data_IF_437467659846
#
_entry.id   IF_437467659846
#
_cell.length_a   1.000
_cell.length_b   1.000
_cell.length_c   1.000
_cell.angle_alpha   90.00
_cell.angle_beta   90.00
_cell.angle_gamma   90.00
#
_symmetry.space_group_name_H-M   'P 1'
#
loop_
_entity.id
_entity.type
_entity.pdbx_description
1 polymer ?
#
# COMPACT_ATOMS: atom_id res chain seq x y z
N UNK A 1 -29.33 -3.75 5.13
CA UNK A 1 -27.97 -3.76 5.91
C UNK A 1 -27.65 -2.76 4.84
N UNK A 2 -27.11 -1.12 5.75
CA UNK A 2 -26.81 0.12 4.86
C UNK A 2 -25.44 0.10 4.88
N UNK A 3 -25.00 -0.76 3.75
CA UNK A 3 -23.32 -0.85 3.37
C UNK A 3 -22.95 1.01 3.21
N UNK A 4 -23.50 1.97 4.25
CA UNK A 4 -22.82 3.59 3.65
C UNK A 4 -21.30 2.96 3.49
N UNK A 5 -21.05 2.74 2.34
CA UNK A 5 -19.84 3.37 1.69
C UNK A 5 -18.74 4.19 2.59
N UNK A 6 -17.74 3.78 3.03
CA UNK A 6 -17.13 5.06 4.33
C UNK A 6 -16.19 5.14 3.60
N UNK A 7 -16.38 6.59 2.46
CA UNK A 7 -14.98 7.13 1.39
C UNK A 7 -13.63 7.18 2.77
N UNK A 8 -12.50 6.97 2.20
CA UNK A 8 -11.81 7.52 2.89
C UNK A 8 -11.17 8.55 3.24
N UNK A 9 -11.41 9.13 4.52
CA UNK A 9 -11.24 9.74 5.82
C UNK A 9 -9.37 10.84 5.29
N UNK A 10 -8.26 9.92 5.07
CA UNK A 10 -7.33 10.56 4.67
C UNK A 10 -6.63 10.87 3.19
N UNK A 11 -5.84 11.80 2.99
CA UNK A 11 -5.58 11.59 1.46
C UNK A 11 -4.71 10.51 1.16
N UNK A 12 -3.85 10.02 2.10
CA UNK A 12 -2.93 8.84 2.08
C UNK A 12 -3.98 7.86 1.45
N UNK A 13 -5.06 7.47 2.10
CA UNK A 13 -5.87 6.84 2.13
C UNK A 13 -6.56 6.74 0.46
N UNK A 14 -6.54 7.70 0.09
CA UNK A 14 -7.26 8.51 -1.16
C UNK A 14 -6.34 7.21 -2.43
N UNK A 15 -4.64 7.66 -1.97
CA UNK A 15 -3.98 7.52 -3.14
C UNK A 15 -3.87 5.57 -3.11
N UNK A 16 -4.21 5.36 -1.96
CA UNK A 16 -4.17 3.63 -2.01
C UNK A 16 -5.22 2.69 -2.00
N UNK A 17 -6.80 3.67 -1.99
CA UNK A 17 -8.07 3.36 -2.86
C UNK A 17 -8.07 3.01 -4.11
N UNK A 18 -7.21 4.08 -5.10
CA UNK A 18 -6.97 4.27 -6.50
C UNK A 18 -5.92 2.98 -6.54
N UNK A 19 -5.06 2.65 -6.18
CA UNK A 19 -4.05 1.85 -6.46
C UNK A 19 -4.50 0.81 -6.20
N UNK A 20 -5.28 0.12 -5.16
CA UNK A 20 -5.95 -1.12 -5.03
C UNK A 20 -7.01 -0.99 -6.12
N UNK A 21 -7.36 0.00 -6.73
CA UNK A 21 -8.94 -0.03 -7.43
C UNK A 21 -8.37 -0.74 -8.99
N UNK A 22 -7.26 0.08 -9.19
CA UNK A 22 -6.36 -0.26 -10.40
C UNK A 22 -6.11 -1.77 -10.65
N UNK A 23 -5.22 -2.31 -9.37
CA UNK A 23 -4.57 -3.69 -9.09
C UNK A 23 -5.36 -4.57 -9.16
N UNK A 24 -7.01 -4.28 -8.41
CA UNK A 24 -8.18 -5.65 -8.69
C UNK A 24 -8.56 -4.98 -10.33
N UNK A 25 -8.59 -3.94 -10.64
CA UNK A 25 -8.94 -3.96 -12.36
C UNK A 25 -8.21 -4.49 -12.89
N UNK A 26 -7.01 -4.56 -13.27
CA UNK A 26 -5.87 -5.03 -13.94
C UNK A 26 -5.73 -6.63 -13.52
N UNK A 27 -5.97 -6.61 -12.66
CA UNK A 27 -5.82 -8.51 -12.34
C UNK A 27 -7.44 -9.11 -12.33
N UNK A 28 -8.17 -8.40 -12.69
CA UNK A 28 -9.66 -8.66 -13.90
C UNK A 28 -9.53 -9.07 -15.36
N UNK A 29 -8.61 -8.29 -15.46
CA UNK A 29 -8.49 -8.02 -16.64
C UNK A 29 -7.35 -9.18 -17.27
N UNK A 30 -6.75 -9.73 -16.39
CA UNK A 30 -5.92 -10.79 -16.75
C UNK A 30 -6.07 -11.95 -16.36
N UNK A 31 -7.83 -12.40 -15.53
CA UNK A 31 -8.20 -13.39 -15.64
C UNK A 31 -8.99 -13.98 -16.74
N UNK A 32 -9.75 -12.49 -17.23
CA UNK A 32 -10.96 -12.27 -18.24
C UNK A 32 -10.09 -11.84 -19.30
N UNK A 33 -9.36 -11.73 -19.97
CA UNK A 33 -8.51 -11.40 -20.77
C UNK A 33 -6.85 -11.43 -20.93
N UNK A 34 -6.36 -12.61 -20.92
CA UNK A 34 -5.40 -13.06 -20.79
C UNK A 34 -4.61 -12.27 -21.56
N UNK A 35 -4.68 -12.39 -22.63
CA UNK A 35 -3.85 -12.08 -24.63
C UNK A 35 -3.83 -10.48 -24.17
N UNK A 36 -4.81 -10.00 -24.18
CA UNK A 36 -4.87 -8.01 -23.68
C UNK A 36 -4.06 -8.00 -22.88
N UNK A 37 -3.52 -8.11 -21.38
CA UNK A 37 -2.93 -8.09 -20.76
C UNK A 37 -1.37 -8.58 -21.16
N UNK A 38 -1.04 -9.36 -21.85
CA UNK A 38 -0.13 -10.41 -22.65
C UNK A 38 0.50 -8.53 -22.87
N UNK A 39 -0.40 -8.43 -24.21
CA UNK A 39 0.14 -7.39 -25.15
C UNK A 39 0.48 -6.26 -24.43
N UNK A 40 -0.44 -5.53 -23.43
CA UNK A 40 -0.25 -4.48 -22.57
C UNK A 40 1.14 -4.38 -21.92
N UNK A 41 1.71 -5.53 -21.28
CA UNK A 41 2.88 -5.69 -21.02
C UNK A 41 3.95 -5.95 -22.49
N UNK A 42 3.70 -5.69 -23.39
CA UNK A 42 4.92 -5.94 -24.60
C UNK A 42 4.93 -7.26 -25.06
N UNK A 43 4.58 -7.95 -24.65
CA UNK A 43 4.21 -9.65 -25.25
C UNK A 43 3.24 -10.07 -26.39
N UNK A 44 3.87 -10.80 -27.53
CA UNK A 44 3.02 -11.17 -28.53
C UNK A 44 1.90 -12.13 -27.76
N UNK A 45 1.08 -11.86 -27.80
CA UNK A 45 0.00 -13.39 -27.39
C UNK A 45 0.16 -14.53 -28.63
N UNK A 46 -0.13 -15.55 -27.95
CA UNK A 46 -0.09 -16.47 -28.64
C UNK A 46 -1.24 -17.53 -28.70
N UNK A 47 -1.89 -17.74 -30.18
CA UNK A 47 -3.37 -18.30 -30.06
C UNK A 47 -3.23 -19.57 -29.03
N UNK A 48 -4.58 -20.04 -28.82
CA UNK A 48 -4.50 -21.08 -28.05
C UNK A 48 -4.50 -22.81 -28.23
N UNK A 49 -4.73 -22.61 -29.86
CA UNK A 49 -4.54 -23.47 -30.75
C UNK A 49 -2.62 -24.05 -30.97
N UNK A 50 -1.74 -22.82 -31.13
CA UNK A 50 -0.16 -22.48 -31.37
C UNK A 50 0.54 -23.09 -30.07
N UNK A 51 -0.45 -22.92 -28.73
CA UNK A 51 0.66 -22.90 -27.62
C UNK A 51 1.36 -24.26 -27.73
N UNK A 52 2.87 -24.47 -27.37
CA UNK A 52 3.28 -25.56 -27.51
C UNK A 52 3.27 -26.23 -25.85
N UNK A 53 3.09 -27.88 -25.75
CA UNK A 53 3.07 -28.68 -24.86
C UNK A 53 3.89 -28.18 -23.59
N UNK A 54 3.62 -27.70 -22.18
CA UNK A 54 4.39 -26.90 -21.75
C UNK A 54 4.50 -25.41 -21.43
N UNK A 55 3.74 -24.63 -22.21
CA UNK A 55 3.44 -23.52 -22.30
C UNK A 55 2.67 -23.20 -21.19
N UNK A 56 3.22 -22.75 -19.71
CA UNK A 56 2.91 -22.33 -18.26
C UNK A 56 2.44 -20.85 -18.43
N UNK A 57 2.57 -20.23 -19.63
CA UNK A 57 2.36 -18.70 -19.39
C UNK A 57 1.04 -18.10 -18.74
N UNK A 58 -0.12 -18.64 -19.65
CA UNK A 58 -1.18 -18.61 -19.01
C UNK A 58 -1.87 -18.76 -17.45
N UNK A 59 -1.10 -20.30 -16.92
CA UNK A 59 -1.28 -20.48 -15.96
C UNK A 59 -0.99 -19.64 -14.73
N UNK A 60 0.88 -19.41 -14.89
CA UNK A 60 1.30 -18.18 -14.11
C UNK A 60 0.62 -16.76 -14.49
N UNK A 61 0.26 -16.38 -15.53
CA UNK A 61 -1.13 -14.90 -15.11
C UNK A 61 -1.90 -14.97 -14.73
N UNK A 62 -2.52 -16.26 -15.10
CA UNK A 62 -3.88 -16.23 -13.77
C UNK A 62 -3.33 -16.18 -13.27
N UNK A 63 -2.82 -17.10 -12.10
CA UNK A 63 -2.10 -17.25 -10.49
C UNK A 63 -1.53 -15.87 -10.42
N UNK A 64 -0.54 -15.35 -11.08
CA UNK A 64 -0.26 -13.47 -10.77
C UNK A 64 -1.25 -12.40 -10.76
N UNK A 65 -2.37 -13.02 -11.60
CA UNK A 65 -3.68 -12.13 -12.23
C UNK A 65 -5.09 -12.34 -10.61
N UNK A 66 -4.71 -13.32 -10.07
CA UNK A 66 -5.67 -13.78 -9.43
C UNK A 66 -4.35 -13.08 -7.71
N UNK A 67 -3.03 -13.30 -7.76
CA UNK A 67 -2.94 -12.60 -6.49
C UNK A 67 -3.03 -11.06 -6.66
N UNK A 68 -2.91 -10.41 -7.87
CA UNK A 68 -3.14 -8.80 -8.00
C UNK A 68 -4.60 -8.35 -7.43
N UNK A 69 -5.38 -9.25 -7.85
CA UNK A 69 -6.91 -8.92 -7.41
C UNK A 69 -6.80 -9.23 -5.86
N UNK A 70 -6.49 -9.97 -5.19
CA UNK A 70 -6.43 -10.19 -3.56
C UNK A 70 -5.32 -9.02 -3.07
N UNK A 71 -4.39 -8.91 -3.64
CA UNK A 71 -3.77 -7.36 -2.83
C UNK A 71 -4.37 -6.34 -3.06
N UNK A 72 -5.14 -5.68 -4.35
CA UNK A 72 -5.80 -4.62 -4.86
C UNK A 72 -7.12 -4.37 -3.74
N UNK A 73 -7.56 -5.14 -3.30
CA UNK A 73 -9.11 -5.60 -2.49
C UNK A 73 -8.55 -5.40 -0.83
N UNK A 74 -7.41 -5.55 -0.53
CA UNK A 74 -6.55 -5.56 0.42
C UNK A 74 -6.21 -4.43 1.04
N UNK A 75 -5.79 -3.78 -0.39
CA UNK A 75 -5.54 -2.01 -0.18
C UNK A 75 -6.89 -1.54 -0.45
N UNK A 76 -7.91 -2.00 -0.90
CA UNK A 76 -9.32 -0.83 -0.95
C UNK A 76 -9.24 -0.78 0.34
N UNK A 77 -9.64 -2.35 1.58
CA UNK A 77 -9.88 -2.34 2.48
C UNK A 77 -9.38 -1.41 3.41
N UNK A 78 -7.77 -1.54 3.30
CA UNK A 78 -7.53 -0.97 4.41
C UNK A 78 -7.38 0.84 4.56
N UNK A 79 -7.65 1.17 3.00
CA UNK A 79 -7.93 2.06 2.77
C UNK A 79 -8.91 2.78 3.37
N UNK A 80 -10.04 2.19 3.27
CA UNK A 80 -11.24 2.20 4.24
C UNK A 80 -11.48 2.56 5.42
N UNK A 81 -10.22 1.57 6.17
CA UNK A 81 -9.90 1.51 7.25
C UNK A 81 -9.04 2.21 8.08
N UNK A 82 -8.75 3.25 6.90
CA UNK A 82 -7.73 4.46 7.33
C UNK A 82 -6.34 3.52 7.93
N UNK A 83 -5.97 2.35 7.91
CA UNK A 83 -4.94 1.56 8.17
C UNK A 83 -3.53 2.24 7.97
N UNK A 84 -3.09 3.49 8.89
CA UNK A 84 -2.02 3.75 8.15
C UNK A 84 -0.71 3.37 8.70
N UNK A 85 -0.81 2.38 9.60
CA UNK A 85 0.54 1.75 9.67
C UNK A 85 0.53 0.59 7.99
N UNK A 86 0.18 0.21 7.68
CA UNK A 86 -0.17 -0.80 6.37
C UNK A 86 0.17 0.75 5.35
N UNK A 87 0.31 1.26 5.28
CA UNK A 87 0.65 2.50 4.48
C UNK A 87 1.87 2.22 4.44
N UNK A 88 2.23 3.12 5.60
CA UNK A 88 4.06 3.18 5.75
C UNK A 88 4.70 1.69 5.25
N UNK A 89 4.41 0.85 5.08
CA UNK A 89 4.85 -0.97 4.82
C UNK A 89 4.71 -0.83 3.19
N UNK A 90 3.62 -0.13 2.56
CA UNK A 90 3.62 -0.24 0.91
C UNK A 90 4.65 0.63 0.18
N UNK A 91 5.16 2.15 1.22
CA UNK A 91 6.57 2.79 0.62
C UNK A 91 7.28 1.99 -0.23
N UNK A 92 7.87 0.95 0.88
CA UNK A 92 9.43 0.57 0.72
C UNK A 92 9.01 -0.76 -0.44
N UNK A 93 7.85 -2.04 -0.23
CA UNK A 93 7.67 -2.58 -1.19
C UNK A 93 7.51 -2.32 -2.43
N UNK A 94 6.72 -1.01 -2.44
CA UNK A 94 6.34 -0.36 -3.90
C UNK A 94 8.29 0.26 -4.99
N UNK A 95 9.21 0.62 -3.85
CA UNK A 95 10.17 1.02 -4.13
C UNK A 95 11.22 -0.30 -4.51
N UNK A 96 11.27 -0.96 -3.87
CA UNK A 96 11.43 -2.23 -4.38
C UNK A 96 11.10 -2.85 -5.41
N UNK A 97 9.69 -2.42 -6.02
CA UNK A 97 9.09 -2.89 -7.40
C UNK A 97 10.06 -2.19 -8.42
N UNK A 98 9.70 -1.04 -8.02
CA UNK A 98 10.68 0.08 -9.23
C UNK A 98 11.82 -0.25 -9.40
N UNK A 99 12.31 -1.13 -7.81
CA UNK A 99 14.22 -1.71 -8.35
C UNK A 99 14.42 -2.33 -9.31
N UNK A 100 13.10 -3.81 -8.85
CA UNK A 100 13.03 -4.95 -9.75
C UNK A 100 12.59 -4.77 -10.95
N UNK A 101 11.95 -4.14 -11.29
CA UNK A 101 11.19 -3.96 -13.00
C UNK A 101 12.63 -2.72 -13.64
N UNK A 102 13.14 -1.94 -13.24
CA UNK A 102 14.01 -1.01 -13.45
C UNK A 102 15.26 -1.92 -13.85
N UNK A 103 15.46 -2.86 -12.81
CA UNK A 103 17.21 -3.67 -13.33
C UNK A 103 16.92 -4.54 -14.16
N UNK A 104 15.56 -5.50 -14.00
CA UNK A 104 14.96 -6.32 -15.19
C UNK A 104 15.32 -5.77 -16.38
N UNK A 105 14.47 -4.75 -16.37
CA UNK A 105 14.69 -4.30 -17.78
C UNK A 105 16.17 -3.33 -18.56
N UNK A 106 16.85 -2.77 -17.80
CA UNK A 106 18.60 -2.73 -17.24
C UNK A 106 19.33 -3.57 -17.60
N UNK A 107 18.86 -4.84 -17.39
CA UNK A 107 19.78 -6.15 -17.26
C UNK A 107 19.07 -6.83 -18.70
N UNK A 108 18.38 -6.75 -19.55
CA UNK A 108 17.83 -7.40 -20.72
C UNK A 108 17.17 -8.33 -20.41
N UNK A 109 16.59 -8.54 -19.40
CA UNK A 109 15.25 -9.73 -18.44
C UNK A 109 13.96 -9.37 -19.12
N UNK A 110 13.92 -8.26 -19.34
CA UNK A 110 12.27 -8.15 -19.34
C UNK A 110 12.58 -6.92 -20.52
N UNK A 111 11.15 -6.79 -21.51
CA UNK A 111 10.87 -5.75 -22.46
C UNK A 111 10.85 -4.26 -21.58
N UNK A 112 11.16 -3.34 -22.65
CA UNK A 112 11.33 -1.97 -22.26
C UNK A 112 9.99 -1.45 -21.61
N UNK A 113 8.79 -1.82 -22.05
CA UNK A 113 7.71 -1.14 -21.62
C UNK A 113 7.53 -1.71 -19.67
N UNK A 114 7.98 -2.24 -19.37
CA UNK A 114 8.08 -2.29 -17.86
C UNK A 114 8.93 -1.43 -17.01
N UNK A 115 9.78 -0.59 -17.92
CA UNK A 115 9.96 0.80 -17.09
C UNK A 115 9.15 1.84 -16.84
N UNK A 116 7.88 1.48 -17.56
CA UNK A 116 6.96 2.50 -16.97
C UNK A 116 6.33 2.26 -16.12
N UNK A 117 6.03 0.97 -15.84
CA UNK A 117 5.72 0.23 -14.40
C UNK A 117 6.38 0.49 -13.43
N UNK A 118 8.34 0.69 -13.77
CA UNK A 118 8.97 0.92 -12.69
C UNK A 118 8.64 2.03 -12.28
N UNK A 119 8.59 3.05 -12.98
CA UNK A 119 8.69 4.66 -12.78
C UNK A 119 7.32 4.73 -11.85
N UNK A 120 6.10 4.12 -12.56
CA UNK A 120 4.54 4.01 -11.91
C UNK A 120 4.85 3.71 -10.43
N UNK A 121 5.31 2.55 -10.01
CA UNK A 121 5.70 2.68 -8.84
C UNK A 121 6.37 3.51 -7.81
N UNK A 122 7.46 4.25 -8.10
CA UNK A 122 8.14 5.11 -8.01
C UNK A 122 7.52 6.49 -7.36
N UNK A 123 6.46 6.99 -8.59
CA UNK A 123 5.89 7.96 -8.55
C UNK A 123 4.85 7.54 -7.63
N UNK A 124 4.24 6.55 -7.07
CA UNK A 124 3.43 6.19 -6.60
C UNK A 124 3.68 5.74 -4.64
N UNK A 125 5.11 5.36 -4.90
CA UNK A 125 5.41 5.33 -3.40
C UNK A 125 6.06 6.62 -2.78
N UNK A 126 6.50 7.78 -3.79
CA UNK A 126 6.61 9.24 -3.72
C UNK A 126 5.80 9.90 -3.03
N UNK A 127 4.37 9.81 -3.95
CA UNK A 127 2.99 10.65 -3.40
C UNK A 127 2.38 10.22 -1.82
N UNK A 128 2.22 8.61 -1.89
CA UNK A 128 1.96 8.27 -0.35
C UNK A 128 3.34 8.70 0.69
N UNK A 129 4.47 8.40 0.56
CA UNK A 129 5.18 9.32 1.25
C UNK A 129 5.55 10.46 1.58
N UNK A 130 4.91 11.35 0.76
CA UNK A 130 5.15 12.58 1.06
C UNK A 130 3.60 12.92 1.86
N UNK A 131 2.20 12.37 1.24
CA UNK A 131 1.35 12.57 2.41
C UNK A 131 1.30 12.15 3.48
N UNK A 132 1.64 10.92 4.51
CA UNK A 132 2.09 10.44 4.81
C UNK A 132 3.26 11.18 6.29
N UNK A 133 4.20 11.85 5.52
CA UNK A 133 4.97 13.00 5.59
C UNK A 133 4.41 14.06 6.08
N UNK A 134 3.44 15.03 5.42
CA UNK A 134 2.10 15.74 5.42
C UNK A 134 1.46 15.86 6.73
N UNK A 135 0.87 14.67 6.91
CA UNK A 135 0.31 14.03 8.21
C UNK A 135 0.95 13.92 9.57
N UNK A 136 2.35 13.51 9.49
CA UNK A 136 2.75 13.30 10.73
C UNK A 136 3.16 14.50 11.22
N UNK A 137 3.56 15.29 10.01
CA UNK A 137 3.68 16.84 10.61
C UNK A 137 2.83 17.87 11.24
N UNK A 138 1.34 17.19 11.19
CA UNK A 138 0.22 18.06 11.47
C UNK A 138 -0.22 17.08 12.62
N UNK A 139 -0.07 16.22 13.10
CA UNK A 139 -0.57 15.29 14.17
C UNK A 139 -0.04 16.84 15.48
N UNK A 140 -0.64 17.44 16.18
CA UNK A 140 -0.34 18.37 17.38
C UNK A 140 0.78 17.42 18.58
N UNK A 141 1.14 18.38 18.44
CA UNK A 141 2.32 18.13 20.13
C UNK A 141 1.52 17.53 20.98
N UNK A 142 0.47 17.41 21.17
CA UNK A 142 -0.55 16.93 22.08
C UNK A 142 -0.01 15.67 23.00
N UNK A 143 0.91 14.73 23.29
CA UNK A 143 0.88 13.87 24.24
C UNK A 143 1.96 14.32 25.47
N UNK A 144 2.96 15.54 25.00
CA UNK A 144 3.83 15.60 26.22
C UNK A 144 2.99 16.54 26.94
N UNK A 145 2.68 17.11 26.91
CA UNK A 145 2.18 18.07 28.45
C UNK A 145 1.16 17.70 29.37
N UNK A 146 0.62 16.40 29.10
CA UNK A 146 -0.48 15.70 29.59
C UNK A 146 0.06 14.46 30.52
N UNK A 147 1.23 13.97 30.85
CA UNK A 147 1.91 13.25 31.74
C UNK A 147 3.12 14.32 32.63
N UNK A 148 3.64 14.98 31.88
CA UNK A 148 4.02 15.90 33.08
C UNK A 148 3.07 16.67 33.83
N UNK A 149 1.85 17.01 33.82
CA UNK A 149 0.88 17.58 34.42
C UNK A 149 0.05 16.11 36.05
N UNK A 150 0.54 15.39 35.48
CA UNK A 150 -0.17 14.21 35.93
C UNK A 150 0.48 13.91 36.74
N UNK A 151 2.24 13.72 36.83
CA UNK A 151 3.22 13.85 37.60
C UNK A 151 3.72 14.52 38.65
N UNK A 152 3.50 15.94 38.09
CA UNK A 152 3.49 16.84 39.10
C UNK A 152 2.08 16.90 40.08
N UNK A 153 0.88 16.35 39.81
CA UNK A 153 -0.15 16.66 40.67
C UNK A 153 -0.20 15.40 41.53
N UNK A 154 0.49 14.49 41.10
CA UNK A 154 0.99 13.15 42.13
C UNK A 154 2.08 13.31 42.89
N UNK A 155 2.53 13.71 42.40
CA UNK A 155 4.41 14.16 43.36
C UNK A 155 3.82 15.57 44.51
N UNK A 156 2.88 16.28 43.82
CA UNK A 156 2.51 17.21 44.95
C UNK A 156 1.53 17.19 46.19
N UNK A 157 0.87 15.86 46.04
CA UNK A 157 -0.40 15.11 47.11
C UNK A 157 -0.05 14.50 47.95
N UNK A 158 1.82 14.20 47.74
CA UNK A 158 2.63 13.49 48.94
C UNK A 158 3.23 14.05 49.87
N UNK A 159 3.29 15.57 49.90
CA UNK A 159 4.03 16.21 50.67
C UNK A 159 3.30 16.56 51.84
N UNK A 160 2.10 16.57 51.94
CA UNK A 160 1.09 16.74 52.68
C UNK A 160 0.49 16.15 54.46
N UNK A 161 0.94 14.76 54.02
CA UNK A 161 0.77 13.79 55.08
C UNK A 161 2.03 12.89 56.08
N UNK A 162 3.03 13.89 56.54
CA UNK A 162 4.24 13.37 57.06
C UNK A 162 4.20 14.37 58.49
N UNK A 163 3.79 15.19 58.74
CA UNK A 163 3.22 15.84 60.19
C UNK A 163 2.21 15.97 60.86
N UNK A 164 1.38 14.72 60.77
CA UNK A 164 0.53 14.58 62.06
C UNK A 164 0.92 13.32 62.83
N UNK A 165 2.06 12.68 62.74
CA UNK A 165 2.55 11.22 63.73
C UNK A 165 3.07 11.73 64.27
N UNK A 166 3.13 13.11 65.61
CA UNK A 166 3.39 12.63 66.84
C UNK A 166 2.45 13.62 67.76
N UNK A 167 1.76 13.09 68.48
CA UNK A 167 1.06 12.84 69.97
C UNK A 167 0.57 11.88 70.10
#
# INVERSE_FOLDING_TARGET
MNLSVRLPRSSSGWTMAVFGLLATALGVVGLVAPDAQLALMGFAPIPDGQRAAGDHTLMFLTASSMAAVNMGVYYVLAALADWRAFFRWTVPFRLLTFTVFTLAVVTGRAPAGFLGVGIWEGVGALATGIALRGEARKAPRGKAEGEESAEESAAGSGAYDENTRSR
#
